data_IF_544770027387
#
_entry.id   IF_544770027387
#
_cell.length_a   1.000
_cell.length_b   1.000
_cell.length_c   1.000
_cell.angle_alpha   90.00
_cell.angle_beta   90.00
_cell.angle_gamma   90.00
#
_symmetry.space_group_name_H-M   'P 1'
#
loop_
_entity.id
_entity.type
_entity.pdbx_description
1 polymer ?
#
# COMPACT_ATOMS: atom_id res chain seq x y z
N UNK A 1 -16.89 -11.67 -25.48
CA UNK A 1 -16.39 -12.63 -26.49
C UNK A 1 -17.30 -12.10 -27.57
N UNK A 2 -16.87 -12.42 -29.29
CA UNK A 2 -17.73 -11.91 -30.40
C UNK A 2 -18.88 -12.52 -30.16
N UNK A 3 -19.15 -13.90 -29.32
CA UNK A 3 -20.70 -14.58 -28.84
C UNK A 3 -21.35 -13.78 -27.88
N UNK A 4 -20.91 -12.14 -27.25
CA UNK A 4 -21.73 -11.58 -26.62
C UNK A 4 -21.56 -12.94 -24.93
N UNK A 5 -20.80 -13.41 -24.86
CA UNK A 5 -20.39 -14.01 -23.38
C UNK A 5 -19.66 -12.68 -22.57
N UNK A 6 -20.29 -12.82 -21.09
CA UNK A 6 -19.31 -11.97 -20.32
C UNK A 6 -18.65 -12.96 -20.08
N UNK A 7 -17.30 -12.29 -20.44
CA UNK A 7 -16.08 -12.46 -20.02
C UNK A 7 -15.89 -12.28 -18.74
N UNK A 8 -15.02 -12.85 -17.57
CA UNK A 8 -14.90 -12.05 -15.97
C UNK A 8 -13.90 -11.44 -16.17
N UNK A 9 -13.39 -10.25 -15.58
CA UNK A 9 -12.39 -9.50 -15.69
C UNK A 9 -11.67 -9.48 -14.17
N UNK A 10 -10.39 -9.99 -14.75
CA UNK A 10 -9.15 -10.19 -13.03
C UNK A 10 -8.65 -9.67 -12.85
N UNK A 11 -8.16 -8.49 -13.82
CA UNK A 11 -7.39 -7.41 -14.10
C UNK A 11 -7.75 -6.15 -14.53
N UNK A 12 -7.57 -4.95 -14.32
CA UNK A 12 -7.20 -4.19 -15.10
C UNK A 12 -6.05 -2.89 -15.12
N UNK A 13 -5.80 -2.51 -16.31
CA UNK A 13 -4.89 -1.29 -16.12
C UNK A 13 -5.92 0.26 -16.55
N UNK A 14 -6.38 1.09 -15.96
CA UNK A 14 -6.61 2.96 -16.55
C UNK A 14 -5.49 3.59 -16.00
N UNK A 15 -5.81 4.09 -17.54
CA UNK A 15 -4.56 5.38 -18.04
C UNK A 15 -5.60 6.46 -17.85
N UNK A 16 -5.36 7.70 -16.18
CA UNK A 16 -5.94 8.55 -16.44
C UNK A 16 -6.80 9.77 -17.28
N UNK A 17 -5.08 9.91 -17.96
CA UNK A 17 -4.76 10.61 -19.12
C UNK A 17 -5.80 10.74 -19.93
N UNK A 18 -5.75 9.41 -20.87
CA UNK A 18 -6.44 9.44 -22.02
C UNK A 18 -7.96 8.30 -21.63
N UNK A 19 -8.39 8.17 -20.34
CA UNK A 19 -9.42 7.58 -20.31
C UNK A 19 -9.47 6.50 -20.38
N UNK A 20 -8.51 5.85 -20.50
CA UNK A 20 -8.43 3.94 -21.02
C UNK A 20 -8.32 3.30 -20.27
N UNK A 21 -9.58 2.12 -20.10
CA UNK A 21 -9.69 1.10 -19.42
C UNK A 21 -9.18 -0.12 -20.19
N UNK A 22 -8.15 -1.33 -19.75
CA UNK A 22 -7.78 -2.29 -20.52
C UNK A 22 -8.37 -3.23 -19.73
N UNK A 23 -8.78 -3.79 -19.69
CA UNK A 23 -9.39 -5.32 -19.29
C UNK A 23 -8.81 -6.43 -19.73
N UNK A 24 -8.24 -7.47 -18.58
CA UNK A 24 -7.23 -8.96 -18.42
C UNK A 24 -7.91 -9.47 -17.69
N UNK A 25 -8.25 -11.17 -18.28
CA UNK A 25 -8.85 -12.57 -18.54
C UNK A 25 -7.90 -13.00 -17.66
N UNK A 26 -8.67 -14.09 -17.21
CA UNK A 26 -7.26 -15.25 -15.83
C UNK A 26 -5.73 -15.74 -16.66
N UNK A 27 -6.21 -16.11 -17.95
CA UNK A 27 -4.90 -16.15 -18.45
C UNK A 27 -3.67 -15.31 -18.99
N UNK A 28 -4.19 -13.96 -18.42
CA UNK A 28 -3.37 -12.62 -18.70
C UNK A 28 -2.78 -12.83 -17.21
N UNK A 29 -2.77 -13.58 -16.54
CA UNK A 29 -2.22 -13.51 -15.27
C UNK A 29 -0.51 -14.27 -15.51
N UNK A 30 0.66 -13.84 -15.28
CA UNK A 30 1.82 -14.24 -15.43
C UNK A 30 1.75 -15.48 -13.88
N UNK A 31 3.31 -16.17 -14.07
CA UNK A 31 3.32 -16.91 -13.19
C UNK A 31 3.90 -16.10 -11.19
N UNK A 32 3.29 -14.76 -11.62
CA UNK A 32 3.67 -13.82 -10.59
C UNK A 32 1.82 -13.74 -9.58
N UNK A 33 1.51 -14.73 -10.60
CA UNK A 33 -0.32 -14.12 -10.48
C UNK A 33 -1.44 -13.35 -10.03
N UNK A 34 -0.19 -11.97 -10.50
CA UNK A 34 -0.84 -10.88 -11.35
C UNK A 34 -0.98 -10.39 -12.81
N UNK A 35 -1.82 -9.64 -13.44
CA UNK A 35 -1.59 -9.70 -15.07
C UNK A 35 0.07 -9.17 -15.36
N UNK A 36 0.47 -8.91 -16.72
CA UNK A 36 2.05 -8.38 -17.04
C UNK A 36 1.68 -6.59 -16.79
N UNK A 37 2.48 -6.60 -15.51
CA UNK A 37 2.18 -5.31 -15.48
C UNK A 37 3.45 -4.24 -15.70
N UNK A 38 3.33 -3.86 -17.14
CA UNK A 38 4.49 -2.75 -17.48
C UNK A 38 4.29 -1.53 -15.95
N UNK A 39 5.60 -1.38 -16.18
CA UNK A 39 5.65 -0.46 -15.00
C UNK A 39 5.93 1.01 -15.66
N UNK A 40 4.61 1.25 -16.20
CA UNK A 40 4.44 2.58 -16.35
C UNK A 40 3.75 3.62 -15.33
N UNK A 41 4.35 4.37 -14.84
CA UNK A 41 3.87 5.34 -13.43
C UNK A 41 2.03 6.08 -14.26
N UNK A 42 1.82 6.42 -15.36
CA UNK A 42 0.74 6.86 -16.08
C UNK A 42 -0.92 5.62 -15.53
N UNK A 43 -0.50 4.56 -15.00
CA UNK A 43 -1.53 3.75 -14.76
C UNK A 43 -1.83 3.21 -13.46
N UNK A 44 -2.81 3.16 -13.08
CA UNK A 44 -3.61 2.86 -12.27
C UNK A 44 -3.62 1.26 -12.18
N UNK A 45 -3.15 0.32 -11.55
CA UNK A 45 -3.41 -0.99 -11.62
C UNK A 45 -4.36 -1.53 -10.66
N UNK A 46 -5.17 -2.51 -11.05
CA UNK A 46 -6.41 -2.78 -10.25
C UNK A 46 -5.88 -4.21 -10.34
N UNK A 47 -6.04 -5.49 -9.45
CA UNK A 47 -6.57 -6.57 -9.78
C UNK A 47 -6.85 -7.68 -8.25
N UNK A 48 -7.98 -8.32 -8.97
CA UNK A 48 -8.76 -9.45 -8.30
C UNK A 48 -8.24 -10.45 -7.85
N UNK A 49 -7.56 -10.12 -6.44
CA UNK A 49 -7.21 -11.08 -5.87
C UNK A 49 -8.10 -12.07 -5.22
N UNK A 50 -8.04 -13.45 -5.84
CA UNK A 50 -8.82 -15.17 -4.85
C UNK A 50 -8.63 -15.03 -3.40
N UNK A 51 -9.13 -14.07 -2.83
CA UNK A 51 -9.03 -14.35 -1.03
C UNK A 51 -9.87 -14.95 -0.95
N UNK A 52 -9.53 -15.99 0.46
CA UNK A 52 -10.67 -16.74 1.05
C UNK A 52 -11.00 -16.32 2.57
N UNK A 53 -11.45 -15.05 3.01
CA UNK A 53 -11.27 -14.61 4.04
C UNK A 53 -12.62 -15.21 4.76
N UNK A 54 -12.46 -15.03 6.16
CA UNK A 54 -14.17 -14.93 7.08
C UNK A 54 -14.66 -13.61 7.07
N UNK A 55 -14.36 -12.45 6.93
CA UNK A 55 -15.23 -11.15 6.85
C UNK A 55 -15.53 -10.55 5.58
N UNK A 56 -16.43 -10.30 6.19
CA UNK A 56 -17.47 -9.30 4.53
C UNK A 56 -16.52 -8.24 3.62
N UNK A 57 -15.75 -9.31 2.52
CA UNK A 57 -15.02 -8.62 1.82
C UNK A 57 -15.54 -9.13 1.06
N UNK A 58 -16.23 -8.63 -0.22
CA UNK A 58 -16.53 -9.05 -1.46
C UNK A 58 -15.64 -9.96 -2.28
N UNK A 59 -15.94 -10.80 -2.73
CA UNK A 59 -14.83 -11.58 -3.64
C UNK A 59 -14.49 -10.89 -5.11
N UNK A 60 -15.65 -9.85 -5.34
CA UNK A 60 -15.49 -9.22 -6.32
C UNK A 60 -14.74 -7.61 -6.00
N UNK A 61 -14.05 -7.53 -5.02
CA UNK A 61 -13.24 -6.32 -4.71
C UNK A 61 -12.34 -6.26 -5.58
N UNK A 62 -11.87 -5.41 -6.12
CA UNK A 62 -11.07 -4.65 -7.14
C UNK A 62 -9.83 -3.92 -6.05
N UNK A 63 -8.35 -4.63 -5.80
CA UNK A 63 -7.38 -4.12 -5.16
C UNK A 63 -6.33 -3.16 -6.15
N UNK A 64 -6.09 -2.34 -5.72
CA UNK A 64 -5.23 -0.82 -6.40
C UNK A 64 -4.01 -1.75 -5.75
N UNK A 65 -2.68 -2.20 -6.94
CA UNK A 65 -1.69 -2.09 -6.88
C UNK A 65 -0.16 -1.22 -7.31
N UNK A 66 0.25 -1.05 -6.68
CA UNK A 66 1.69 -0.42 -6.79
C UNK A 66 2.57 -1.02 -7.25
N UNK A 67 3.20 -1.56 -8.51
CA UNK A 67 4.05 -2.52 -8.69
C UNK A 67 5.95 -1.38 -8.46
N UNK A 68 7.08 -2.12 -7.91
CA UNK A 68 7.88 -1.71 -8.01
C UNK A 68 8.26 -0.18 -7.40
N UNK A 69 7.10 -0.07 -5.95
CA UNK A 69 7.18 0.73 -5.01
C UNK A 69 7.03 0.11 -3.52
N UNK A 70 7.49 0.92 -2.41
CA UNK A 70 6.95 0.76 -1.19
C UNK A 70 6.79 1.66 -0.49
N UNK A 71 5.81 1.16 0.67
CA UNK A 71 5.22 1.95 1.64
C UNK A 71 6.64 2.52 3.20
N UNK A 72 7.19 3.56 3.44
CA UNK A 72 7.90 3.97 4.48
C UNK A 72 7.83 3.99 6.03
N UNK A 73 6.29 4.86 6.06
CA UNK A 73 5.70 4.71 7.35
C UNK A 73 4.69 4.16 7.59
N UNK A 74 3.99 4.32 8.77
CA UNK A 74 2.75 3.58 9.12
C UNK A 74 2.45 2.17 9.03
N UNK A 75 3.49 1.46 9.72
CA UNK A 75 3.80 0.19 10.08
C UNK A 75 3.07 0.12 10.97
N UNK A 76 2.15 -1.17 10.94
CA UNK A 76 1.40 -1.92 12.06
C UNK A 76 2.59 -2.85 12.54
N UNK A 77 2.52 -4.31 11.60
CA UNK A 77 3.54 -5.34 11.62
C UNK A 77 4.26 -5.70 10.63
N UNK A 78 4.73 -6.73 10.65
CA UNK A 78 6.04 -7.22 9.32
C UNK A 78 5.99 -8.95 9.76
N UNK A 79 5.69 -9.38 8.47
CA UNK A 79 5.54 -11.08 8.62
C UNK A 79 6.87 -11.23 7.77
N UNK A 80 8.25 -11.48 8.30
CA UNK A 80 9.17 -12.17 7.37
C UNK A 80 9.05 -13.83 7.08
N UNK A 81 9.49 -14.41 6.13
CA UNK A 81 9.16 -15.51 5.26
C UNK A 81 8.19 -15.72 4.84
N UNK A 82 7.12 -14.35 4.47
CA UNK A 82 5.52 -14.88 3.68
C UNK A 82 6.11 -14.86 2.40
N UNK A 83 5.45 -15.97 1.72
CA UNK A 83 5.67 -16.22 0.06
C UNK A 83 4.45 -16.19 -0.51
N UNK A 84 3.12 -15.53 0.07
CA UNK A 84 1.75 -15.76 -0.45
C UNK A 84 1.38 -14.64 -0.62
N UNK A 85 1.36 -13.49 -1.65
CA UNK A 85 1.22 -12.23 -1.97
C UNK A 85 -0.58 -12.39 -0.96
N UNK A 86 -1.40 -13.76 -1.52
CA UNK A 86 -3.07 -13.65 -0.77
C UNK A 86 -2.64 -14.02 0.48
N UNK A 87 -1.96 -14.22 0.93
CA UNK A 87 -1.93 -14.48 2.40
C UNK A 87 -0.97 -13.09 3.27
N UNK A 88 -0.74 -12.19 2.63
CA UNK A 88 -0.06 -11.09 2.85
C UNK A 88 -1.45 -10.14 3.32
N UNK A 89 -2.26 -9.75 1.94
CA UNK A 89 -3.39 -9.42 2.18
C UNK A 89 -4.35 -9.66 2.94
N UNK A 90 -4.77 -11.55 3.09
CA UNK A 90 -5.54 -12.17 4.06
C UNK A 90 -5.10 -11.53 5.32
N UNK A 91 -4.24 -11.81 5.74
CA UNK A 91 -3.59 -10.85 7.02
C UNK A 91 -3.54 -9.44 7.40
N UNK A 92 -3.99 -8.20 6.01
CA UNK A 92 -4.46 -7.26 6.43
C UNK A 92 -5.79 -7.19 6.65
N UNK A 93 -6.43 -7.89 5.71
CA UNK A 93 -8.27 -7.67 5.88
C UNK A 93 -8.61 -8.60 7.44
N UNK A 94 -7.75 -9.23 8.32
CA UNK A 94 -8.04 -9.74 9.41
C UNK A 94 -7.62 -8.48 10.53
N UNK A 95 -6.54 -7.63 10.06
CA UNK A 95 -6.63 -6.17 10.89
C UNK A 95 -6.88 -5.04 10.47
N UNK A 96 -8.18 -4.85 11.22
CA UNK A 96 -8.78 -3.50 11.13
C UNK A 96 -8.40 -2.50 10.47
N UNK A 97 -7.51 -2.10 11.47
CA UNK A 97 -6.07 -1.43 11.49
C UNK A 97 -5.84 -0.95 10.02
N UNK A 98 -5.06 -2.37 9.31
CA UNK A 98 -4.52 -2.34 8.27
C UNK A 98 -5.54 -1.97 6.84
N UNK A 99 -4.93 -1.25 5.78
CA UNK A 99 -5.06 0.30 5.03
C UNK A 99 -4.11 -0.02 3.49
N UNK A 100 -2.96 -0.83 3.74
CA UNK A 100 -2.23 -1.31 2.57
C UNK A 100 -1.35 -2.00 2.81
N UNK A 101 -0.71 -3.25 2.32
CA UNK A 101 0.34 -3.81 2.79
C UNK A 101 1.82 -3.55 1.67
N UNK A 102 3.22 -3.83 1.90
CA UNK A 102 3.90 -3.89 0.92
C UNK A 102 4.70 -5.35 1.12
N UNK A 103 4.90 -5.75 -0.06
CA UNK A 103 4.84 -7.12 0.09
C UNK A 103 6.38 -7.67 -1.16
N UNK A 104 6.94 -8.25 -0.77
CA UNK A 104 7.63 -9.01 -1.98
C UNK A 104 7.99 -10.21 -1.49
N UNK A 105 8.03 -11.27 -2.07
CA UNK A 105 8.61 -12.33 -1.93
C UNK A 105 9.77 -13.16 -0.50
N UNK A 106 8.41 -13.60 0.60
CA UNK A 106 9.48 -13.69 1.92
C UNK A 106 9.22 -12.24 2.45
N UNK A 107 8.63 -11.36 2.26
CA UNK A 107 8.18 -10.45 3.52
C UNK A 107 6.66 -9.82 2.78
N UNK A 108 6.02 -9.86 4.06
CA UNK A 108 4.78 -8.51 3.95
C UNK A 108 5.12 -7.91 5.23
N UNK A 109 4.51 -6.59 4.94
CA UNK A 109 4.23 -5.68 6.01
C UNK A 109 3.11 -5.20 5.94
N UNK A 110 2.39 -4.78 6.87
CA UNK A 110 0.90 -4.27 7.22
C UNK A 110 1.35 -2.70 7.69
N UNK A 111 0.18 -1.98 6.88
CA UNK A 111 0.88 -0.91 7.20
C UNK A 111 -0.94 0.20 7.16
N UNK A 112 -0.63 1.00 8.83
CA UNK A 112 -1.86 1.58 8.53
C UNK A 112 -2.83 2.94 8.13
N UNK A 113 -1.73 2.94 6.75
CA UNK A 113 -2.41 4.20 5.74
C UNK A 113 -2.71 3.55 4.50
N UNK A 114 -3.08 4.06 3.50
CA UNK A 114 -2.38 3.74 2.71
C UNK A 114 -2.07 4.96 1.99
N UNK A 115 -1.71 4.82 0.49
CA UNK A 115 -1.39 5.99 -1.00
C UNK A 115 -2.62 6.54 -1.37
N UNK A 116 -3.97 6.06 -1.46
CA UNK A 116 -4.98 6.56 -1.81
C UNK A 116 -5.27 7.95 -0.90
N UNK A 117 -4.74 7.87 0.20
CA UNK A 117 -4.71 9.07 1.38
C UNK A 117 -3.70 9.89 1.14
N UNK A 118 -2.69 9.36 1.13
CA UNK A 118 -1.13 10.28 0.93
C UNK A 118 -0.84 9.73 0.02
N UNK A 119 0.00 10.30 -0.87
CA UNK A 119 0.96 9.89 -1.94
C UNK A 119 2.26 10.13 -1.49
N UNK A 120 2.49 10.54 -0.80
CA UNK A 120 4.42 10.55 -0.18
C UNK A 120 4.26 9.98 0.68
N UNK A 121 3.64 8.49 0.98
CA UNK A 121 3.89 7.52 1.68
C UNK A 121 4.59 6.71 0.71
N UNK A 122 4.33 6.40 -0.65
CA UNK A 122 5.28 5.82 -1.88
C UNK A 122 6.45 6.25 -1.66
N UNK A 123 7.62 5.10 -1.72
CA UNK A 123 9.09 5.45 -2.59
C UNK A 123 9.27 4.11 -3.18
N UNK A 124 10.38 4.91 -4.12
CA UNK A 124 10.66 3.36 -4.95
C UNK A 124 11.00 2.05 -4.37
N UNK A 125 10.73 1.00 -4.61
CA UNK A 125 10.86 -0.46 -4.06
C UNK A 125 11.85 -0.58 -5.45
N UNK A 126 12.24 -1.81 -4.90
CA UNK A 126 12.75 -2.97 -6.36
C UNK A 126 11.90 -3.55 -7.31
N UNK A 127 12.28 -4.45 -8.15
CA UNK A 127 11.10 -4.58 -9.29
C UNK A 127 10.59 -6.03 -8.66
N UNK A 128 10.65 -6.50 -7.58
CA UNK A 128 9.71 -7.32 -6.71
C UNK A 128 8.83 -6.99 -6.12
N UNK A 129 8.96 -5.79 -5.87
CA UNK A 129 8.38 -5.29 -4.08
C UNK A 129 7.10 -4.69 -5.17
N UNK A 130 6.14 -4.65 -4.60
CA UNK A 130 4.66 -4.24 -4.89
C UNK A 130 3.65 -3.88 -3.72
N UNK A 131 3.28 -2.75 -3.14
CA UNK A 131 2.11 -2.01 -2.49
C UNK A 131 0.80 -2.04 -3.16
N UNK A 132 -0.20 -2.72 -2.05
CA UNK A 132 -1.52 -3.14 -2.60
C UNK A 132 -2.49 -2.19 -1.29
N UNK A 133 -2.97 -1.64 -1.91
CA UNK A 133 -4.37 -1.32 -0.83
C UNK A 133 -5.07 -2.42 -0.54
N UNK A 134 -6.13 -1.97 0.35
CA UNK A 134 -7.10 -3.09 1.17
C UNK A 134 -7.98 -2.64 0.33
N UNK A 135 -8.38 -3.43 -0.46
CA UNK A 135 -9.94 -2.73 -1.20
C UNK A 135 -11.22 -3.01 -0.25
N UNK A 136 -10.91 -4.35 0.91
CA UNK A 136 -12.59 -4.22 1.47
C UNK A 136 -12.80 -3.24 2.33
N UNK A 137 -11.73 -2.57 2.62
CA UNK A 137 -11.99 -1.46 3.90
C UNK A 137 -12.00 0.30 2.64
N UNK A 138 -11.88 0.42 1.40
CA UNK A 138 -12.82 1.39 0.34
C UNK A 138 -13.76 1.17 0.63
N UNK A 139 -14.68 2.35 1.35
CA UNK A 139 -15.89 2.53 1.05
C UNK A 139 -15.91 3.32 0.07
N UNK A 140 -17.29 3.17 -0.61
CA UNK A 140 -17.69 4.20 -2.04
C UNK A 140 -17.42 6.10 -1.57
N UNK A 141 -16.44 6.26 -0.65
CA UNK A 141 -16.45 7.52 -0.47
C UNK A 141 -14.85 7.70 -0.76
N UNK A 142 -14.25 6.75 -1.05
CA UNK A 142 -12.90 6.75 -1.73
C UNK A 142 -12.45 6.55 -3.00
N UNK A 143 -13.32 6.10 -4.02
CA UNK A 143 -13.08 5.44 -4.80
C UNK A 143 -13.08 6.72 -6.02
N UNK A 144 -13.41 7.75 -5.51
CA UNK A 144 -13.73 9.51 -6.15
C UNK A 144 -12.43 9.68 -6.37
N UNK A 145 -11.96 10.08 -4.52
CA UNK A 145 -10.15 10.16 -4.66
C UNK A 145 -9.62 9.32 -5.44
N UNK A 146 -9.29 7.72 -5.82
CA UNK A 146 -8.75 7.88 -7.17
C UNK A 146 -8.74 8.28 -8.11
N UNK A 147 -9.77 8.67 -8.48
CA UNK A 147 -10.02 9.16 -9.91
C UNK A 147 -10.25 10.79 -9.95
N UNK A 148 -9.88 11.21 -9.07
CA UNK A 148 -9.76 12.56 -8.73
C UNK A 148 -8.55 13.24 -8.34
N UNK A 149 -6.94 12.80 -9.13
CA UNK A 149 -5.86 13.07 -9.08
C UNK A 149 -6.12 14.71 -9.68
N UNK A 150 -6.83 15.53 -8.39
CA UNK A 150 -6.54 16.88 -8.49
C UNK A 150 -5.15 16.92 -7.95
N UNK A 151 -3.95 17.22 -8.28
CA UNK A 151 -2.84 17.95 -8.52
C UNK A 151 -3.56 19.71 -7.60
N UNK A 152 -3.30 19.49 -5.89
CA UNK A 152 -3.20 21.15 -5.57
C UNK A 152 -2.35 21.57 -4.57
N UNK A 153 -1.20 21.69 -4.69
CA UNK A 153 -0.24 22.80 -3.93
C UNK A 153 -0.76 23.65 -2.91
N UNK A 154 -0.97 23.27 -1.53
CA UNK A 154 -1.15 24.65 -0.21
C UNK A 154 -0.49 24.27 1.32
N UNK A 155 -0.10 25.44 1.52
CA UNK A 155 0.43 25.66 2.94
C UNK A 155 0.04 25.32 4.01
N UNK A 156 0.67 24.47 4.83
CA UNK A 156 0.04 24.57 6.12
C UNK A 156 1.00 24.91 7.46
N UNK A 157 0.42 25.64 8.21
CA UNK A 157 1.16 26.88 8.47
C UNK A 157 2.07 26.52 10.42
N UNK A 158 3.26 27.18 10.32
CA UNK A 158 4.21 26.21 11.78
C UNK A 158 3.29 26.65 13.17
N UNK A 159 2.96 25.24 13.63
CA UNK A 159 2.93 25.29 14.92
C UNK A 159 4.33 24.06 15.24
N UNK A 160 5.07 24.80 16.35
CA UNK A 160 6.24 23.95 16.73
C UNK A 160 5.63 22.88 17.72
N UNK A 161 5.68 21.61 16.83
CA UNK A 161 5.44 20.24 17.46
C UNK A 161 5.89 20.19 18.78
N UNK A 162 5.46 19.16 19.74
CA UNK A 162 5.83 18.58 20.99
C UNK A 162 6.69 17.78 20.45
N UNK A 163 7.33 17.26 21.72
CA UNK A 163 7.98 15.83 21.42
C UNK A 163 7.46 14.53 21.66
N UNK A 164 6.93 13.57 21.10
CA UNK A 164 6.63 12.52 21.48
C UNK A 164 7.22 11.44 22.59
N UNK A 165 5.88 10.63 23.28
CA UNK A 165 6.82 10.27 24.62
C UNK A 165 7.55 9.30 23.87
N UNK A 166 8.94 8.99 24.76
CA UNK A 166 9.89 8.25 25.11
C UNK A 166 9.64 6.98 24.69
N UNK A 167 10.11 6.14 23.25
CA UNK A 167 9.65 4.68 23.04
C UNK A 167 10.40 4.13 23.48
N UNK A 168 10.13 2.73 23.66
CA UNK A 168 10.81 1.58 24.49
C UNK A 168 12.37 1.37 23.72
N UNK A 169 13.05 0.79 24.68
CA UNK A 169 15.02 0.45 24.58
C UNK A 169 14.77 -0.52 23.94
N UNK A 170 14.47 -0.81 22.57
CA UNK A 170 14.55 -1.51 21.49
C UNK A 170 15.07 -1.12 20.21
N UNK A 171 16.48 0.13 20.32
CA UNK A 171 16.87 0.28 19.08
C UNK A 171 18.34 0.21 20.01
N UNK A 172 19.35 -0.02 19.32
CA UNK A 172 20.65 -0.22 19.35
C UNK A 172 21.90 0.16 18.72
N UNK A 173 22.62 0.77 19.09
CA UNK A 173 24.15 1.79 18.10
C UNK A 173 25.10 1.47 18.84
N UNK A 174 26.00 1.10 18.44
CA UNK A 174 27.53 0.80 19.30
C UNK A 174 27.56 -0.52 20.21
N UNK A 175 26.49 -1.18 20.26
CA UNK A 175 26.22 -2.22 21.06
C UNK A 175 25.63 -1.50 22.08
N UNK A 176 25.14 -0.63 22.67
CA UNK A 176 23.75 -0.17 23.73
C UNK A 176 22.62 -0.04 23.34
N UNK A 177 21.83 0.08 24.54
CA UNK A 177 20.47 0.17 23.74
C UNK A 177 19.95 1.54 23.97
N UNK A 178 19.27 2.12 23.36
CA UNK A 178 18.74 3.26 23.31
C UNK A 178 17.15 3.59 22.64
N UNK A 179 16.95 4.37 23.43
CA UNK A 179 15.56 4.59 23.22
C UNK A 179 15.32 5.78 22.58
N UNK A 180 14.03 6.13 21.59
CA UNK A 180 14.00 7.62 20.57
C UNK A 180 12.72 8.01 20.76
N UNK A 181 12.77 9.49 20.74
CA UNK A 181 11.49 10.02 20.56
C UNK A 181 11.65 11.11 19.28
N UNK A 182 10.32 11.22 18.97
CA UNK A 182 10.23 12.25 17.59
C UNK A 182 9.38 13.76 17.93
N UNK A 183 10.14 14.75 16.81
CA UNK A 183 8.41 15.64 16.45
C UNK A 183 8.72 16.02 15.74
N UNK A 184 7.47 16.59 15.01
CA UNK A 184 6.83 17.84 13.56
C UNK A 184 7.34 18.58 13.82
N UNK A 185 8.49 18.53 12.60
CA UNK A 185 9.14 19.89 12.51
C UNK A 185 9.43 20.08 11.26
N UNK A 186 9.99 21.12 10.61
CA UNK A 186 10.16 21.60 8.99
C UNK A 186 11.79 21.90 8.94
N UNK A 187 12.00 22.39 10.13
CA UNK A 187 13.25 22.93 10.19
C UNK A 187 14.23 23.22 11.60
N UNK A 188 14.49 21.80 12.35
CA UNK A 188 14.58 21.59 13.16
C UNK A 188 14.70 20.17 13.79
N UNK A 189 15.98 19.90 14.87
CA UNK A 189 15.85 18.64 15.09
C UNK A 189 14.88 17.93 15.38
N UNK A 190 14.42 16.61 14.82
CA UNK A 190 13.37 16.19 14.64
C UNK A 190 13.16 14.57 15.25
N UNK A 191 14.49 14.23 15.79
CA UNK A 191 14.96 12.84 16.45
C UNK A 191 15.88 13.37 17.77
N UNK A 192 15.19 12.25 18.66
CA UNK A 192 16.17 12.37 20.03
C UNK A 192 16.28 10.83 20.15
N UNK A 193 17.77 10.67 20.51
CA UNK A 193 18.46 9.38 20.75
C UNK A 193 19.24 9.60 22.23
N UNK A 194 18.58 8.20 23.41
CA UNK A 194 18.68 8.39 24.64
C UNK A 194 19.67 7.03 25.12
N UNK A 195 20.63 7.20 25.92
CA UNK A 195 21.00 5.60 26.21
C UNK A 195 20.16 5.01 27.11
N UNK A 196 20.01 3.47 26.97
CA UNK A 196 19.30 2.45 28.04
C UNK A 196 20.67 2.02 28.53
#
# INVERSE_FOLDING_TARGET
NASGEAVPCYAANYEPADEKCYLYGSRSKSDRNTAYLGANSNFIFADKFCIQTKKDCSAETPYIVYPTKQMHKKIITSYPGMNSVVACIAACIDNKRCRAVTYKTGLCILHAASPASDSSLLIDGNEQTMVIENGCQLTTEFLPSLLSSNIVAGSASREESQWEEWGLCQFATGGRRVRVRQRECTSCEDLQVEPC
#
